data_IF_565055324318
#
_entry.id   IF_565055324318
#
_cell.length_a   1.000
_cell.length_b   1.000
_cell.length_c   1.000
_cell.angle_alpha   90.00
_cell.angle_beta   90.00
_cell.angle_gamma   90.00
#
_symmetry.space_group_name_H-M   'P 1'
#
loop_
_entity.id
_entity.type
_entity.pdbx_description
1 polymer ?
#
# COMPACT_ATOMS: atom_id res chain seq x y z
N UNK A 1 -14.50 0.35 -4.35
CA UNK A 1 -13.83 1.03 -3.01
C UNK A 1 -13.10 2.36 -3.07
N UNK A 2 -11.83 1.81 -3.16
CA UNK A 2 -11.12 3.17 -3.24
C UNK A 2 -10.58 4.05 -4.98
N UNK A 3 -11.48 3.34 -5.51
CA UNK A 3 -10.88 4.06 -6.98
C UNK A 3 -11.30 5.54 -7.01
N UNK A 4 -10.64 6.42 -7.33
CA UNK A 4 -11.05 8.10 -7.34
C UNK A 4 -10.25 8.67 -8.42
N UNK A 5 -11.39 9.32 -9.27
CA UNK A 5 -10.51 10.32 -9.99
C UNK A 5 -10.78 11.87 -9.12
N UNK A 6 -9.86 12.63 -9.01
CA UNK A 6 -9.46 14.17 -7.73
C UNK A 6 -8.68 15.29 -9.14
N UNK A 7 -9.37 16.16 -9.24
CA UNK A 7 -8.62 17.02 -9.71
C UNK A 7 -6.96 17.56 -8.85
N UNK A 8 -6.18 17.89 -9.56
CA UNK A 8 -5.14 18.08 -9.05
C UNK A 8 -4.87 19.52 -7.90
N UNK A 9 -5.66 20.45 -8.12
CA UNK A 9 -6.04 21.41 -6.94
C UNK A 9 -6.66 20.48 -5.50
N UNK A 10 -7.67 19.62 -5.63
CA UNK A 10 -7.94 18.47 -4.55
C UNK A 10 -7.57 17.47 -4.13
N UNK A 11 -6.39 16.83 -4.64
CA UNK A 11 -5.68 16.66 -4.36
C UNK A 11 -4.46 16.89 -3.48
N UNK A 12 -3.63 18.01 -3.98
CA UNK A 12 -3.22 18.77 -3.21
C UNK A 12 -2.98 19.47 -2.01
N UNK A 13 -4.82 19.78 -2.04
CA UNK A 13 -5.40 20.37 -0.62
C UNK A 13 -5.46 18.95 0.05
N UNK A 14 -6.08 17.91 -0.32
CA UNK A 14 -5.57 16.47 0.67
C UNK A 14 -3.89 16.45 0.94
N UNK A 15 -3.23 16.28 0.34
CA UNK A 15 -1.67 15.98 0.75
C UNK A 15 -1.27 17.03 1.56
N UNK A 16 -2.02 18.24 1.94
CA UNK A 16 -1.85 19.04 2.90
C UNK A 16 -2.61 17.96 4.58
N UNK A 17 -2.11 18.64 5.82
CA UNK A 17 -1.61 18.27 7.14
C UNK A 17 -3.48 18.19 7.19
N UNK A 18 -4.42 18.71 6.06
CA UNK A 18 -5.33 18.37 6.89
C UNK A 18 -6.14 17.15 6.68
N UNK A 19 -5.78 16.37 5.87
CA UNK A 19 -6.25 14.85 5.46
C UNK A 19 -5.61 14.03 6.28
N UNK A 20 -5.73 13.41 7.42
CA UNK A 20 -4.86 12.38 8.23
C UNK A 20 -4.97 11.19 7.58
N UNK A 21 -5.90 10.86 6.58
CA UNK A 21 -5.77 9.32 5.78
C UNK A 21 -4.36 9.74 4.54
N UNK A 22 -4.19 8.31 4.16
CA UNK A 22 -3.07 8.58 3.05
C UNK A 22 -3.66 8.72 1.76
N UNK A 23 -3.37 8.81 0.96
CA UNK A 23 -4.19 9.09 -0.98
C UNK A 23 -4.83 7.73 -1.32
N UNK A 24 -5.88 7.94 -1.68
CA UNK A 24 -6.22 6.89 -2.15
C UNK A 24 -5.70 5.57 -3.04
N UNK A 25 -5.02 5.34 -3.85
CA UNK A 25 -3.86 5.19 -4.59
C UNK A 25 -2.94 4.22 -3.57
N UNK A 26 -2.60 5.33 -2.82
CA UNK A 26 -1.68 4.60 -2.15
C UNK A 26 -2.05 3.90 -0.70
N UNK A 27 -3.69 3.89 -0.20
CA UNK A 27 -4.15 3.31 0.52
C UNK A 27 -3.70 1.67 -0.18
N UNK A 28 -4.83 1.52 -1.13
CA UNK A 28 -4.32 0.52 -1.87
C UNK A 28 -2.80 -0.05 -2.46
N UNK A 29 -2.36 0.56 -2.98
CA UNK A 29 -0.69 -0.05 -3.47
C UNK A 29 0.11 -0.44 -2.10
N UNK A 30 -0.08 0.69 -1.15
CA UNK A 30 0.84 0.67 -0.02
C UNK A 30 0.90 -0.42 1.00
N UNK A 31 -0.68 -0.80 1.05
CA UNK A 31 -1.41 -2.04 1.69
C UNK A 31 -1.21 -3.64 0.93
N UNK A 32 -1.11 -3.88 -0.32
CA UNK A 32 -0.84 -4.52 -0.92
C UNK A 32 0.70 -4.96 -1.12
N UNK A 33 1.18 -4.35 -1.55
CA UNK A 33 2.66 -4.68 -1.79
C UNK A 33 3.38 -4.80 -0.25
N UNK A 34 2.59 -4.59 0.47
CA UNK A 34 3.57 -5.21 2.26
C UNK A 34 2.78 -6.82 2.27
N UNK A 35 1.66 -7.10 1.62
CA UNK A 35 1.12 -8.33 2.01
C UNK A 35 1.14 -9.88 1.32
N UNK A 36 2.26 -10.44 1.45
CA UNK A 36 2.51 -11.77 1.06
C UNK A 36 1.69 -12.19 0.30
N UNK A 37 0.76 -12.84 0.59
CA UNK A 37 -0.43 -13.32 0.35
C UNK A 37 -0.90 -12.71 -0.89
N UNK A 38 -0.72 -11.05 -0.94
CA UNK A 38 -1.26 -10.52 -2.46
C UNK A 38 -0.07 -10.90 -3.43
N UNK A 39 1.08 -10.92 -3.17
CA UNK A 39 2.25 -11.19 -4.26
C UNK A 39 1.80 -12.69 -4.77
N UNK A 40 1.75 -13.84 -3.87
CA UNK A 40 1.82 -15.28 -4.14
C UNK A 40 0.30 -15.56 -5.32
N UNK A 41 -0.94 -14.52 -4.64
CA UNK A 41 -1.89 -14.96 -5.76
C UNK A 41 -1.91 -14.14 -6.91
N UNK A 42 -1.37 -13.10 -6.85
CA UNK A 42 -1.24 -12.50 -7.82
C UNK A 42 0.38 -12.55 -8.93
N UNK A 43 1.40 -13.84 -8.21
CA UNK A 43 2.31 -14.16 -8.94
C UNK A 43 3.58 -13.17 -9.28
N UNK A 44 3.66 -11.94 -8.31
CA UNK A 44 4.54 -10.58 -8.21
C UNK A 44 5.58 -11.25 -8.09
N UNK A 45 7.08 -11.15 -9.14
CA UNK A 45 8.20 -11.79 -9.27
C UNK A 45 8.64 -10.79 -7.55
N UNK A 46 10.10 -11.45 -7.05
CA UNK A 46 10.14 -10.97 -5.87
C UNK A 46 11.43 -9.34 -6.58
N UNK A 47 11.16 -8.79 -5.61
CA UNK A 47 12.00 -7.16 -6.12
C UNK A 47 11.20 -6.22 -6.50
N UNK A 48 9.79 -6.74 -7.26
CA UNK A 48 8.61 -5.92 -7.74
C UNK A 48 8.09 -4.85 -6.96
N UNK A 49 7.66 -4.19 -7.52
CA UNK A 49 6.97 -2.88 -7.04
C UNK A 49 5.89 -3.57 -6.08
N UNK A 50 4.70 -4.51 -6.42
CA UNK A 50 3.67 -5.59 -5.73
C UNK A 50 4.39 -6.06 -4.84
N UNK A 51 5.41 -6.80 -4.85
CA UNK A 51 6.32 -7.81 -4.08
C UNK A 51 7.76 -7.13 -3.76
N UNK A 52 8.12 -5.98 -2.87
CA UNK A 52 9.25 -5.39 -2.54
C UNK A 52 9.81 -6.25 -1.12
N UNK A 53 11.15 -6.55 -1.08
CA UNK A 53 12.01 -6.91 0.05
C UNK A 53 11.90 -6.53 0.92
N UNK A 54 11.83 -5.26 1.31
CA UNK A 54 11.31 -4.97 2.98
C UNK A 54 9.51 -4.57 3.13
N UNK A 55 9.34 -5.57 3.78
CA UNK A 55 7.76 -5.46 3.90
C UNK A 55 7.38 -5.01 5.36
N UNK A 56 6.76 -4.08 6.39
CA UNK A 56 5.92 -3.85 6.89
C UNK A 56 5.09 -4.81 7.60
N UNK A 57 5.13 -4.99 8.80
CA UNK A 57 4.17 -5.29 9.68
C UNK A 57 4.32 -5.15 11.06
N UNK A 58 3.07 -4.59 11.51
CA UNK A 58 3.18 -3.87 12.68
C UNK A 58 2.54 -4.99 13.84
N UNK A 59 1.29 -5.60 13.54
CA UNK A 59 0.33 -6.48 14.02
C UNK A 59 0.20 -7.42 14.01
N UNK A 60 0.59 -8.62 12.65
CA UNK A 60 1.26 -9.68 12.98
C UNK A 60 2.14 -9.87 13.53
N UNK A 61 2.79 -10.19 15.04
CA UNK A 61 3.82 -10.62 15.20
C UNK A 61 4.70 -11.55 14.48
N UNK A 62 6.16 -11.41 14.38
CA UNK A 62 6.76 -12.13 13.72
C UNK A 62 6.70 -13.37 14.56
N UNK A 63 5.72 -14.45 14.34
CA UNK A 63 5.36 -15.60 15.02
C UNK A 63 6.00 -16.49 13.18
N UNK A 64 7.98 -16.91 13.23
CA UNK A 64 8.47 -17.37 13.25
C UNK A 64 8.71 -17.51 11.61
N UNK A 65 9.58 -16.40 10.74
CA UNK A 65 10.29 -16.75 9.72
C UNK A 65 10.88 -18.06 9.43
N UNK A 66 10.81 -19.11 8.75
CA UNK A 66 11.60 -20.35 8.80
C UNK A 66 13.15 -19.29 8.50
#
# INVERSE_FOLDING_TARGET
>A
IWCEIISPELEEMKNQDYDVHSPTRIRVLGSVSNTMDFARVFNCPEGSPMNPDNKCDIWTKPTVAP
#
